data_IF_815105632785
#
_entry.id   IF_815105632785
#
_cell.length_a   1.000
_cell.length_b   1.000
_cell.length_c   1.000
_cell.angle_alpha   90.00
_cell.angle_beta   90.00
_cell.angle_gamma   90.00
#
_symmetry.space_group_name_H-M   'P 1'
#
loop_
_entity.id
_entity.type
_entity.pdbx_description
1 polymer ?
#
# COMPACT_ATOMS: atom_id res chain seq x y z
N UNK A 1 33.56 -30.14 54.51
CA UNK A 1 33.46 -30.21 53.31
C UNK A 1 32.23 -29.77 52.89
N UNK A 2 32.57 -28.35 52.85
CA UNK A 2 31.54 -27.64 51.63
C UNK A 2 32.06 -26.32 50.40
N UNK A 3 32.64 -26.88 49.70
CA UNK A 3 32.79 -26.02 48.37
C UNK A 3 32.21 -26.01 47.59
N UNK A 4 30.44 -24.88 47.46
CA UNK A 4 30.20 -24.53 46.37
C UNK A 4 31.34 -23.63 45.58
N UNK A 5 31.55 -23.93 44.71
CA UNK A 5 32.12 -23.53 43.21
C UNK A 5 31.26 -23.31 42.10
N UNK A 6 30.53 -22.60 42.11
CA UNK A 6 29.28 -21.95 41.35
C UNK A 6 30.24 -21.40 40.23
N UNK A 7 30.43 -21.94 38.76
CA UNK A 7 31.55 -22.13 37.69
C UNK A 7 30.27 -22.57 36.82
N UNK A 8 29.41 -21.92 35.87
CA UNK A 8 29.50 -22.06 34.64
C UNK A 8 30.56 -23.18 33.61
N UNK A 9 30.50 -23.94 33.35
CA UNK A 9 31.49 -24.32 33.03
C UNK A 9 31.57 -24.14 31.24
N UNK A 10 32.53 -23.46 31.33
CA UNK A 10 33.06 -23.17 29.88
C UNK A 10 33.27 -24.52 28.89
N UNK A 11 32.82 -23.90 27.33
CA UNK A 11 32.88 -25.15 26.07
C UNK A 11 33.05 -24.24 24.72
N UNK A 12 34.09 -24.87 24.38
CA UNK A 12 34.28 -24.96 23.36
C UNK A 12 34.02 -25.31 21.89
N UNK A 13 33.25 -24.49 21.20
CA UNK A 13 32.77 -25.70 19.80
C UNK A 13 33.04 -25.38 18.34
N UNK A 14 33.26 -26.37 17.66
CA UNK A 14 33.13 -26.40 16.73
C UNK A 14 31.80 -26.33 15.36
N UNK A 15 31.93 -25.93 15.29
CA UNK A 15 30.42 -25.82 14.43
C UNK A 15 30.77 -25.79 12.77
N UNK A 16 31.11 -26.72 12.02
CA UNK A 16 31.50 -27.10 10.80
C UNK A 16 32.60 -26.56 10.53
N UNK A 17 33.47 -26.44 11.49
CA UNK A 17 35.21 -25.69 11.40
C UNK A 17 35.00 -24.38 11.84
N UNK A 18 34.03 -23.65 12.30
CA UNK A 18 33.78 -22.94 13.04
C UNK A 18 33.90 -22.86 14.17
N UNK A 19 35.05 -21.91 15.18
CA UNK A 19 35.23 -22.33 16.60
C UNK A 19 34.69 -21.15 17.02
N UNK A 20 33.53 -21.08 18.29
CA UNK A 20 33.32 -20.62 19.25
C UNK A 20 33.43 -21.05 20.80
N UNK A 21 33.14 -20.13 21.80
CA UNK A 21 33.23 -20.11 23.08
C UNK A 21 32.24 -19.96 23.78
N UNK A 22 31.38 -20.26 24.98
CA UNK A 22 30.44 -19.71 25.61
C UNK A 22 30.78 -20.77 26.63
N UNK A 23 29.40 -20.65 27.54
CA UNK A 23 29.35 -21.56 28.90
C UNK A 23 28.16 -22.82 28.50
N UNK A 24 28.10 -23.74 29.28
CA UNK A 24 26.84 -24.72 29.25
C UNK A 24 25.47 -23.92 29.41
N UNK A 25 25.35 -23.29 30.44
CA UNK A 25 24.69 -22.77 31.19
C UNK A 25 23.96 -21.54 29.88
N UNK A 26 24.47 -21.30 28.97
CA UNK A 26 24.18 -20.47 27.88
C UNK A 26 23.19 -21.11 26.67
N UNK A 27 24.07 -22.60 27.01
CA UNK A 27 23.60 -23.41 25.69
C UNK A 27 21.96 -24.41 25.58
N UNK A 28 21.36 -24.18 27.78
CA UNK A 28 21.10 -24.72 28.48
C UNK A 28 19.34 -24.11 28.80
N UNK A 29 19.87 -22.86 29.43
CA UNK A 29 18.90 -22.02 29.91
C UNK A 29 18.11 -21.24 29.16
N UNK A 30 18.13 -20.83 28.41
CA UNK A 30 16.74 -20.49 27.67
C UNK A 30 15.89 -21.07 26.82
N UNK A 31 16.00 -22.27 26.23
CA UNK A 31 15.80 -23.64 25.58
C UNK A 31 15.62 -24.69 26.11
N UNK A 32 15.62 -25.10 27.50
CA UNK A 32 15.91 -25.85 27.80
C UNK A 32 15.31 -27.65 27.37
N UNK A 33 14.53 -27.69 26.70
CA UNK A 33 13.99 -28.50 25.74
C UNK A 33 14.04 -28.52 24.52
N UNK A 34 15.12 -27.35 23.67
CA UNK A 34 15.51 -27.85 22.77
C UNK A 34 16.63 -29.01 22.54
N UNK A 35 16.77 -29.37 20.68
CA UNK A 35 17.64 -30.79 21.02
C UNK A 35 19.41 -29.72 21.55
N UNK A 36 19.49 -29.00 21.36
CA UNK A 36 20.74 -28.37 21.65
C UNK A 36 21.04 -28.46 23.26
N UNK A 37 20.06 -27.91 23.61
CA UNK A 37 20.03 -27.89 25.30
C UNK A 37 20.21 -29.38 25.83
N UNK A 38 19.71 -30.53 25.29
CA UNK A 38 19.61 -31.57 25.26
C UNK A 38 20.78 -32.56 25.14
N UNK A 39 21.71 -31.90 23.94
CA UNK A 39 22.97 -32.13 23.81
C UNK A 39 24.37 -31.87 24.90
N UNK A 40 23.67 -30.90 25.47
CA UNK A 40 24.52 -30.26 26.41
C UNK A 40 24.19 -31.06 28.07
N UNK A 41 22.87 -31.54 27.90
CA UNK A 41 22.52 -31.58 29.25
C UNK A 41 23.18 -32.66 30.27
N UNK A 42 24.36 -33.34 30.22
CA UNK A 42 25.19 -34.64 30.35
C UNK A 42 24.67 -35.25 30.38
N UNK A 43 23.52 -36.04 29.61
CA UNK A 43 22.99 -37.07 29.00
C UNK A 43 23.50 -37.77 28.14
N UNK A 44 24.17 -37.28 27.31
CA UNK A 44 24.57 -37.89 25.82
C UNK A 44 26.49 -37.28 26.00
N UNK A 45 27.06 -38.77 25.50
CA UNK A 45 28.50 -38.30 25.33
C UNK A 45 28.90 -37.61 24.19
N UNK A 46 29.09 -36.56 24.33
CA UNK A 46 29.80 -35.81 23.72
C UNK A 46 31.18 -36.10 22.67
N UNK A 47 31.46 -36.31 21.59
CA UNK A 47 32.67 -36.82 20.66
C UNK A 47 33.31 -34.64 21.20
N UNK A 48 34.84 -35.45 21.78
CA UNK A 48 36.02 -34.15 22.38
C UNK A 48 36.86 -34.10 21.61
N UNK A 49 37.29 -33.44 20.92
CA UNK A 49 38.87 -33.09 20.24
C UNK A 49 39.91 -33.47 21.29
N UNK A 50 40.54 -34.82 21.55
CA UNK A 50 41.46 -35.18 22.18
C UNK A 50 42.40 -33.82 23.32
N UNK A 51 42.84 -33.33 22.03
CA UNK A 51 43.86 -32.63 22.47
C UNK A 51 43.64 -30.61 22.42
N UNK A 52 42.54 -30.70 22.18
CA UNK A 52 42.11 -29.02 22.23
C UNK A 52 40.50 -29.17 23.24
N UNK A 53 40.06 -30.01 23.29
CA UNK A 53 39.04 -29.88 24.07
C UNK A 53 37.46 -28.86 23.29
N UNK A 54 37.45 -29.01 22.04
CA UNK A 54 36.86 -29.03 21.33
C UNK A 54 35.44 -29.47 21.20
N UNK A 55 34.09 -29.62 21.22
CA UNK A 55 33.00 -30.36 21.07
C UNK A 55 32.66 -30.17 19.58
N UNK A 56 32.74 -31.06 18.41
CA UNK A 56 32.50 -30.96 17.21
C UNK A 56 31.33 -31.05 16.89
N UNK A 57 30.54 -30.42 15.97
CA UNK A 57 28.71 -30.26 15.51
C UNK A 57 29.19 -30.30 14.29
N UNK A 58 28.44 -31.13 13.11
CA UNK A 58 28.65 -31.17 12.29
C UNK A 58 27.45 -30.28 11.25
N UNK A 59 28.07 -29.17 11.51
CA UNK A 59 26.34 -28.10 11.10
C UNK A 59 26.94 -26.95 10.53
N UNK A 60 26.52 -25.87 9.99
CA UNK A 60 26.75 -24.85 9.32
C UNK A 60 27.39 -23.58 10.44
N UNK A 61 28.29 -23.06 10.42
CA UNK A 61 28.64 -22.40 11.61
C UNK A 61 28.76 -21.25 11.24
N UNK A 62 28.18 -20.73 10.15
CA UNK A 62 28.50 -19.42 9.31
C UNK A 62 27.87 -18.23 9.80
N UNK A 63 26.69 -18.76 10.51
CA UNK A 63 25.60 -18.00 11.05
C UNK A 63 25.52 -18.43 12.50
N UNK A 64 26.13 -19.49 13.35
CA UNK A 64 25.87 -19.86 14.46
C UNK A 64 25.95 -18.59 15.90
N UNK A 65 26.67 -17.64 15.37
CA UNK A 65 26.66 -16.46 16.01
C UNK A 65 25.71 -15.66 17.05
N UNK A 66 25.09 -15.98 15.72
CA UNK A 66 23.22 -15.56 15.64
C UNK A 66 22.36 -15.90 16.80
N UNK A 67 22.37 -17.43 16.45
CA UNK A 67 22.10 -18.56 17.71
C UNK A 67 22.71 -18.26 18.87
N UNK A 68 23.94 -18.16 19.02
CA UNK A 68 24.68 -17.83 20.73
C UNK A 68 24.74 -16.64 20.97
N UNK A 69 23.94 -15.53 19.98
CA UNK A 69 23.94 -13.91 20.77
C UNK A 69 22.49 -14.42 21.15
N UNK A 70 21.53 -14.55 20.54
CA UNK A 70 20.00 -14.88 20.92
C UNK A 70 19.89 -16.09 22.08
N UNK A 71 20.50 -16.75 22.43
CA UNK A 71 20.57 -17.76 23.09
C UNK A 71 21.35 -17.02 24.73
N UNK A 72 22.12 -15.76 24.65
CA UNK A 72 22.43 -14.72 25.66
C UNK A 72 21.34 -14.45 26.17
N UNK A 73 21.02 -13.23 25.06
CA UNK A 73 20.19 -11.73 25.62
C UNK A 73 19.02 -12.08 24.78
N UNK A 74 18.56 -12.77 24.25
CA UNK A 74 17.00 -12.94 23.76
C UNK A 74 16.68 -11.98 22.48
N UNK A 75 17.56 -11.48 22.29
CA UNK A 75 17.59 -10.29 21.03
C UNK A 75 17.39 -10.98 19.19
N UNK A 76 16.36 -11.08 18.52
CA UNK A 76 16.19 -11.43 17.50
C UNK A 76 16.98 -10.96 16.83
N UNK A 77 18.12 -11.80 15.75
CA UNK A 77 19.01 -10.88 14.84
C UNK A 77 18.52 -10.60 13.86
N UNK A 78 18.55 -9.03 13.59
CA UNK A 78 18.16 -8.07 12.77
C UNK A 78 19.09 -8.24 11.58
N UNK A 79 18.78 -8.84 10.56
CA UNK A 79 19.24 -9.89 8.97
C UNK A 79 18.66 -9.23 7.52
N UNK A 80 19.34 -9.08 6.75
CA UNK A 80 18.72 -9.08 5.44
C UNK A 80 17.41 -10.44 5.16
N UNK A 81 16.91 -10.36 4.29
CA UNK A 81 16.16 -11.06 4.54
C UNK A 81 16.50 -12.76 3.73
N UNK A 82 17.08 -12.60 2.82
CA UNK A 82 17.78 -13.92 2.20
C UNK A 82 18.97 -14.29 3.53
N UNK A 83 19.11 -14.14 4.35
CA UNK A 83 19.94 -14.77 5.25
C UNK A 83 19.36 -15.01 6.41
N UNK A 84 17.99 -14.86 6.56
CA UNK A 84 16.98 -15.21 7.68
C UNK A 84 16.58 -16.84 7.29
N UNK A 85 16.76 -17.02 6.55
CA UNK A 85 16.38 -18.63 5.35
C UNK A 85 17.65 -19.42 6.02
N UNK A 86 18.53 -18.92 6.12
CA UNK A 86 19.94 -19.29 6.92
C UNK A 86 20.42 -19.70 8.27
N UNK A 87 19.73 -18.44 8.65
CA UNK A 87 19.57 -18.89 10.48
C UNK A 87 18.45 -20.21 10.88
N UNK A 88 17.13 -19.64 10.29
CA UNK A 88 15.90 -20.56 10.21
C UNK A 88 16.14 -21.94 10.21
N UNK A 89 17.19 -22.30 9.74
CA UNK A 89 17.57 -24.13 8.93
C UNK A 89 18.34 -24.46 10.07
N UNK A 90 19.56 -23.57 10.88
CA UNK A 90 19.65 -23.57 11.97
C UNK A 90 18.74 -23.96 13.65
N UNK A 91 18.41 -22.77 13.43
CA UNK A 91 17.44 -22.82 14.63
C UNK A 91 16.39 -23.90 15.13
N UNK A 92 15.95 -24.34 13.25
CA UNK A 92 15.24 -25.50 13.37
C UNK A 92 15.69 -26.97 14.00
N UNK A 93 16.53 -26.97 13.24
CA UNK A 93 18.04 -28.05 13.54
C UNK A 93 17.94 -28.32 15.25
N UNK A 94 18.70 -26.94 16.20
CA UNK A 94 18.34 -26.82 16.95
C UNK A 94 17.70 -26.72 17.88
N UNK A 95 15.95 -27.13 17.39
CA UNK A 95 15.16 -26.90 17.76
C UNK A 95 14.40 -25.75 18.90
N UNK A 96 15.37 -24.63 18.17
CA UNK A 96 14.99 -23.19 18.96
C UNK A 96 13.63 -22.37 18.96
N UNK A 97 12.64 -23.06 19.66
CA UNK A 97 11.35 -22.37 19.23
C UNK A 97 10.75 -20.86 18.83
N UNK A 98 11.33 -20.28 20.05
CA UNK A 98 11.47 -18.74 20.29
C UNK A 98 12.40 -18.39 19.38
N UNK A 99 13.46 -18.17 19.20
CA UNK A 99 13.54 -18.09 17.85
C UNK A 99 13.64 -17.90 17.00
N UNK A 100 12.85 -19.11 16.69
CA UNK A 100 12.00 -19.62 15.23
C UNK A 100 10.64 -18.34 15.41
N UNK A 101 9.94 -18.38 16.47
CA UNK A 101 8.77 -17.40 16.78
C UNK A 101 9.13 -16.19 16.39
N UNK A 102 10.51 -16.02 17.00
CA UNK A 102 10.80 -14.58 17.01
C UNK A 102 11.54 -13.85 15.32
N UNK A 103 11.74 -14.62 14.84
CA UNK A 103 12.17 -14.83 13.44
C UNK A 103 11.10 -14.26 12.25
N UNK A 104 9.97 -15.38 12.45
CA UNK A 104 8.88 -15.29 11.95
C UNK A 104 7.74 -13.91 11.95
N UNK A 105 7.89 -14.04 13.09
CA UNK A 105 7.17 -12.41 13.80
C UNK A 105 7.75 -10.94 13.27
N UNK A 106 8.82 -10.88 12.62
CA UNK A 106 9.66 -10.19 12.01
C UNK A 106 9.45 -10.00 10.46
N UNK A 107 9.82 -11.02 10.05
CA UNK A 107 9.54 -11.01 8.69
C UNK A 107 7.58 -10.95 8.00
N UNK A 108 6.61 -11.38 9.31
CA UNK A 108 5.32 -10.94 8.97
C UNK A 108 5.21 -9.90 9.28
N UNK A 109 5.93 -8.51 9.94
CA UNK A 109 5.41 -7.83 10.28
C UNK A 109 6.34 -6.68 8.85
N UNK A 110 7.39 -7.29 8.40
CA UNK A 110 7.59 -6.28 7.12
C UNK A 110 6.68 -6.75 5.82
N UNK A 111 6.08 -7.67 5.66
CA UNK A 111 5.06 -7.99 5.27
C UNK A 111 3.60 -7.33 4.48
N UNK A 112 3.28 -7.07 6.50
CA UNK A 112 1.91 -6.18 6.57
C UNK A 112 2.75 -4.77 6.21
N UNK A 113 3.68 -4.32 6.65
CA UNK A 113 4.50 -3.11 6.34
C UNK A 113 4.34 -3.11 4.27
N UNK A 114 4.44 -3.72 4.14
CA UNK A 114 4.57 -3.81 2.49
C UNK A 114 3.09 -3.96 1.88
N UNK A 115 2.45 -4.61 1.98
CA UNK A 115 0.74 -4.49 2.01
C UNK A 115 0.20 -3.50 1.65
N UNK A 116 0.21 -2.73 2.87
CA UNK A 116 -0.43 -1.33 3.14
C UNK A 116 0.30 -0.19 1.92
N UNK A 117 1.51 -0.29 1.44
CA UNK A 117 2.12 0.41 0.17
C UNK A 117 1.74 -0.33 -1.18
N UNK A 118 1.02 -0.78 -1.13
CA UNK A 118 0.51 -1.69 -2.45
C UNK A 118 -0.40 -0.44 -3.25
N UNK A 119 -0.26 1.01 -3.99
CA UNK A 119 -0.89 1.95 -4.79
C UNK A 119 -1.83 0.82 -5.52
N UNK A 120 -2.32 1.18 -5.51
CA UNK A 120 -4.09 0.66 -6.77
C UNK A 120 -3.63 0.40 -7.73
N UNK A 121 -3.34 -0.47 -8.85
CA UNK A 121 -3.13 -1.03 -10.05
C UNK A 121 -4.45 -0.28 -11.18
N UNK A 122 -4.08 -0.44 -11.85
CA UNK A 122 -5.74 -0.27 -13.50
C UNK A 122 -5.76 -1.54 -13.33
N UNK A 123 -5.34 -2.52 -13.06
CA UNK A 123 -5.87 -4.38 -13.36
C UNK A 123 -6.86 -4.14 -11.95
N UNK A 124 -6.23 -4.09 -10.72
CA UNK A 124 -7.34 -4.09 -9.91
C UNK A 124 -9.04 -3.14 -10.02
N UNK A 125 -8.18 -1.89 -10.61
CA UNK A 125 -9.70 -1.26 -11.04
C UNK A 125 -10.65 -2.14 -11.76
N UNK A 126 -10.05 -2.86 -13.08
CA UNK A 126 -10.63 -3.66 -14.10
C UNK A 126 -11.29 -4.58 -13.08
N UNK A 127 -10.91 -5.49 -12.19
CA UNK A 127 -11.52 -6.64 -11.79
C UNK A 127 -12.62 -5.82 -10.64
N UNK A 128 -12.41 -4.85 -9.98
CA UNK A 128 -13.72 -3.81 -9.09
C UNK A 128 -14.56 -4.03 -10.31
N UNK A 129 -14.47 -3.17 -11.31
CA UNK A 129 -15.75 -2.49 -12.06
C UNK A 129 -16.89 -3.91 -12.56
N UNK A 130 -15.85 -5.56 -12.81
CA UNK A 130 -16.63 -6.72 -13.58
C UNK A 130 -17.00 -6.83 -12.23
N UNK A 131 -16.84 -6.53 -10.58
CA UNK A 131 -17.40 -8.00 -9.57
C UNK A 131 -18.82 -7.00 -9.06
N UNK A 132 -19.52 -6.42 -9.47
CA UNK A 132 -20.57 -5.38 -9.07
C UNK A 132 -20.27 -4.07 -8.18
N UNK A 133 -21.42 -3.24 -8.89
CA UNK A 133 -21.67 -1.99 -8.27
C UNK A 133 -20.32 -1.32 -7.31
N UNK A 134 -18.82 -0.85 -8.54
CA UNK A 134 -18.02 -0.35 -7.28
C UNK A 134 -17.97 1.16 -6.74
N UNK A 135 -17.43 1.34 -5.41
CA UNK A 135 -17.45 2.17 -5.33
C UNK A 135 -15.78 2.87 -4.85
N UNK A 136 -15.23 3.66 -5.59
CA UNK A 136 -14.19 4.02 -5.06
C UNK A 136 -13.73 5.27 -4.01
N UNK A 137 -14.37 5.27 -3.65
CA UNK A 137 -14.80 6.36 -2.20
C UNK A 137 -13.20 7.21 -1.52
N UNK A 138 -12.56 7.64 -1.20
CA UNK A 138 -11.48 7.92 -0.62
C UNK A 138 -10.37 7.76 -0.80
N UNK A 139 -10.19 6.91 -1.94
CA UNK A 139 -9.18 6.02 -2.48
C UNK A 139 -8.55 7.12 -3.11
N UNK A 140 -6.79 6.83 -3.11
CA UNK A 140 -6.02 7.45 -4.21
C UNK A 140 -5.99 6.49 -4.80
N UNK A 141 -5.95 7.21 -6.56
CA UNK A 141 -5.98 6.80 -7.71
C UNK A 141 -4.68 7.10 -8.73
N UNK A 142 -3.63 8.46 -8.25
CA UNK A 142 -3.03 9.54 -8.30
C UNK A 142 -2.33 8.54 -9.70
N UNK A 143 -2.18 9.35 -10.69
CA UNK A 143 -1.64 9.24 -11.94
C UNK A 143 -1.66 7.53 -12.76
N UNK A 144 -2.87 7.25 -12.19
CA UNK A 144 -3.99 5.61 -13.05
C UNK A 144 -3.86 6.59 -14.63
N UNK A 145 -3.66 5.56 -15.17
CA UNK A 145 -4.09 5.51 -16.94
C UNK A 145 -5.86 4.49 -16.22
N UNK A 146 -7.05 5.19 -16.85
CA UNK A 146 -8.48 4.69 -16.65
C UNK A 146 -8.60 5.37 -17.67
N UNK A 147 -8.47 5.22 -18.58
CA UNK A 147 -8.55 5.77 -20.30
C UNK A 147 -9.59 4.66 -20.81
N UNK A 148 -10.64 4.69 -21.59
CA UNK A 148 -11.49 3.99 -22.14
C UNK A 148 -12.37 2.89 -21.44
N UNK A 149 -12.17 3.09 -20.45
CA UNK A 149 -12.83 2.16 -19.20
C UNK A 149 -14.54 2.62 -19.04
N UNK A 150 -15.30 1.79 -19.05
CA UNK A 150 -16.67 1.45 -18.92
C UNK A 150 -16.70 2.36 -17.30
N UNK A 151 -17.07 3.36 -16.35
CA UNK A 151 -16.90 3.41 -15.39
C UNK A 151 -18.33 4.47 -15.03
N UNK A 152 -19.46 4.55 -15.69
CA UNK A 152 -20.45 4.59 -15.39
C UNK A 152 -21.36 4.13 -14.20
N UNK A 153 -21.66 5.20 -13.36
CA UNK A 153 -22.18 4.55 -12.30
C UNK A 153 -21.38 4.84 -10.81
N UNK A 154 -20.02 4.85 -11.11
CA UNK A 154 -19.19 4.73 -10.21
C UNK A 154 -18.82 5.80 -9.22
N UNK A 155 -18.86 5.23 -8.07
CA UNK A 155 -19.09 6.61 -6.47
C UNK A 155 -17.21 6.78 -6.36
N UNK A 156 -16.31 8.08 -7.09
CA UNK A 156 -15.49 8.54 -6.45
C UNK A 156 -15.18 9.54 -5.28
N UNK A 157 -16.65 9.49 -4.87
CA UNK A 157 -16.57 10.45 -3.92
C UNK A 157 -14.93 10.76 -2.83
N UNK A 158 -14.49 12.10 -2.42
CA UNK A 158 -13.42 12.17 -1.78
C UNK A 158 -12.04 11.32 -2.30
N UNK A 159 -12.33 10.80 -3.25
CA UNK A 159 -10.84 10.27 -3.98
C UNK A 159 -9.52 11.30 -4.68
N UNK A 160 -8.58 10.74 -4.34
CA UNK A 160 -7.73 11.84 -5.15
C UNK A 160 -7.51 11.41 -6.46
N UNK A 161 -7.76 12.30 -7.54
CA UNK A 161 -7.87 11.37 -9.26
C UNK A 161 -6.80 12.99 -9.51
N UNK A 162 -5.77 12.86 -8.75
CA UNK A 162 -4.31 13.64 -9.24
C UNK A 162 -3.85 13.07 -10.69
N UNK A 163 -3.78 13.76 -11.44
CA UNK A 163 -2.88 13.22 -12.92
C UNK A 163 -3.48 12.18 -13.23
N UNK A 164 -4.79 11.66 -13.46
CA UNK A 164 -5.40 10.51 -13.58
C UNK A 164 -6.10 10.90 -15.11
N UNK A 165 -5.88 9.53 -15.57
CA UNK A 165 -6.11 9.86 -17.36
C UNK A 165 -7.41 8.68 -17.75
N UNK A 166 -8.42 9.60 -17.62
CA UNK A 166 -9.75 9.47 -17.99
C UNK A 166 -10.47 9.70 -19.78
N UNK A 167 -8.96 9.46 -20.08
CA UNK A 167 -9.11 9.97 -22.01
C UNK A 167 -10.60 8.65 -22.37
N UNK A 168 -10.98 9.65 -22.97
CA UNK A 168 -12.52 8.37 -23.79
C UNK A 168 -13.05 7.83 -22.93
N UNK A 169 -13.11 7.57 -21.29
CA UNK A 169 -13.88 6.82 -20.56
C UNK A 169 -15.27 7.61 -20.47
N UNK A 170 -16.21 6.47 -20.50
CA UNK A 170 -17.66 6.60 -20.03
C UNK A 170 -17.93 6.61 -18.25
N UNK A 171 -18.32 7.85 -17.90
CA UNK A 171 -18.16 8.41 -16.68
C UNK A 171 -19.93 8.87 -16.44
N UNK A 172 -20.66 8.51 -17.24
CA UNK A 172 -21.99 8.36 -17.26
C UNK A 172 -22.60 7.73 -15.61
N UNK A 173 -23.49 9.12 -15.14
CA UNK A 173 -23.70 9.05 -13.93
C UNK A 173 -22.49 8.19 -12.79
N UNK A 174 -21.22 9.03 -13.03
CA UNK A 174 -20.44 8.79 -11.85
C UNK A 174 -20.37 9.81 -11.37
N UNK A 175 -20.40 9.75 -9.71
CA UNK A 175 -20.06 10.40 -8.43
C UNK A 175 -18.96 10.97 -7.91
N UNK A 176 -18.61 12.47 -7.76
CA UNK A 176 -17.44 12.90 -7.61
C UNK A 176 -17.40 13.86 -6.72
N UNK A 177 -18.05 13.70 -5.81
CA UNK A 177 -18.16 14.65 -4.72
C UNK A 177 -16.67 14.67 -4.10
N UNK A 178 -16.62 15.90 -3.75
CA UNK A 178 -15.15 16.10 -2.83
C UNK A 178 -14.19 15.42 -3.60
N UNK A 179 -14.02 15.47 -5.24
CA UNK A 179 -12.83 15.06 -5.28
C UNK A 179 -11.47 15.51 -6.07
N UNK A 180 -10.79 15.45 -5.43
CA UNK A 180 -9.29 16.52 -6.10
C UNK A 180 -9.02 15.43 -7.41
N UNK A 181 -9.34 15.99 -8.47
CA UNK A 181 -8.83 16.15 -9.89
C UNK A 181 -7.90 17.22 -10.54
N UNK A 182 -7.19 17.51 -9.44
CA UNK A 182 -6.13 18.32 -10.28
C UNK A 182 -5.31 18.08 -11.37
N UNK A 183 -5.42 18.37 -12.30
CA UNK A 183 -4.21 17.57 -13.57
C UNK A 183 -4.75 16.13 -14.30
N UNK A 184 -6.00 16.21 -13.68
CA UNK A 184 -6.75 14.72 -14.66
C UNK A 184 -6.93 15.18 -15.97
N UNK A 185 -7.15 14.32 -17.04
CA UNK A 185 -7.27 14.20 -18.23
C UNK A 185 -8.47 13.76 -18.93
N UNK A 186 -9.78 14.03 -19.11
CA UNK A 186 -10.54 13.77 -19.41
C UNK A 186 -11.02 13.71 -20.74
N UNK A 187 -9.96 13.57 -21.53
CA UNK A 187 -10.11 14.55 -23.13
C UNK A 187 -10.87 13.07 -23.69
N UNK A 188 -12.00 13.79 -24.39
CA UNK A 188 -12.92 12.89 -24.96
C UNK A 188 -14.03 11.82 -24.26
N UNK A 189 -13.66 12.35 -22.91
CA UNK A 189 -14.51 11.58 -21.76
C UNK A 189 -16.17 11.57 -21.80
N UNK A 190 -17.20 10.68 -21.33
CA UNK A 190 -18.59 11.44 -21.40
C UNK A 190 -19.08 11.45 -19.81
N UNK A 191 -18.96 12.87 -19.43
CA UNK A 191 -19.66 12.89 -18.02
C UNK A 191 -21.02 13.59 -17.75
N UNK A 192 -21.39 12.92 -18.09
CA UNK A 192 -23.19 13.43 -18.37
C UNK A 192 -23.91 12.46 -17.16
N UNK A 193 -24.80 13.56 -16.68
CA UNK A 193 -26.06 13.00 -15.76
C UNK A 193 -27.29 12.56 -16.96
N UNK A 194 -28.29 11.92 -16.24
CA UNK A 194 -29.38 11.47 -16.79
C UNK A 194 -30.07 12.74 -16.45
N UNK A 195 -31.06 13.41 -17.68
CA UNK A 195 -32.23 14.18 -17.39
C UNK A 195 -33.14 13.68 -16.30
N UNK A 196 -32.89 14.96 -15.36
CA UNK A 196 -33.53 14.43 -14.00
C UNK A 196 -35.28 15.17 -14.37
N UNK A 197 -35.80 15.23 -15.24
CA UNK A 197 -37.24 15.05 -15.63
C UNK A 197 -37.83 13.17 -15.71
N UNK A 198 -37.19 12.37 -16.02
CA UNK A 198 -37.57 11.11 -16.31
C UNK A 198 -37.77 10.06 -15.15
N UNK A 199 -37.63 10.37 -13.70
CA UNK A 199 -37.69 9.92 -12.31
C UNK A 199 -38.08 10.51 -11.39
N UNK A 200 -39.36 10.54 -11.59
CA UNK A 200 -40.13 11.74 -9.99
C UNK A 200 -40.35 10.87 -9.08
N UNK A 201 -39.33 11.87 -8.17
CA UNK A 201 -38.90 10.94 -6.99
C UNK A 201 -37.44 10.25 -6.34
N UNK A 202 -36.36 10.65 -6.86
CA UNK A 202 -35.18 10.28 -6.53
C UNK A 202 -34.10 11.44 -5.61
N UNK A 203 -33.84 11.77 -4.65
CA UNK A 203 -33.13 12.21 -3.71
C UNK A 203 -31.87 12.21 -4.66
N UNK A 204 -31.69 13.17 -5.56
CA UNK A 204 -30.36 14.10 -5.87
C UNK A 204 -29.33 14.88 -4.71
N UNK A 205 -28.97 13.62 -4.36
CA UNK A 205 -27.89 13.94 -3.57
C UNK A 205 -26.95 15.28 -4.37
N UNK A 206 -26.47 16.49 -4.26
CA UNK A 206 -25.87 16.98 -4.85
C UNK A 206 -24.64 16.70 -4.98
N UNK A 207 -24.46 15.90 -6.23
CA UNK A 207 -23.24 15.14 -6.59
C UNK A 207 -22.01 16.07 -7.15
N UNK A 208 -22.20 17.19 -7.06
CA UNK A 208 -20.71 17.96 -7.58
C UNK A 208 -20.59 19.34 -7.04
N UNK A 209 -21.34 19.69 -5.85
CA UNK A 209 -20.99 20.95 -5.14
C UNK A 209 -19.46 20.43 -4.60
N UNK A 210 -18.60 21.32 -5.02
CA UNK A 210 -17.31 22.01 -4.76
C UNK A 210 -16.15 20.69 -5.09
N UNK A 211 -16.45 20.29 -6.52
CA UNK A 211 -15.66 19.66 -7.25
C UNK A 211 -14.39 20.21 -7.82
N UNK A 212 -13.08 19.64 -7.40
CA UNK A 212 -11.84 20.67 -7.88
C UNK A 212 -11.11 20.05 -9.27
N UNK A 213 -11.52 21.12 -10.18
CA UNK A 213 -11.20 20.50 -12.10
C UNK A 213 -9.43 21.55 -12.19
N UNK A 214 -9.11 21.93 -11.15
CA UNK A 214 -8.03 22.78 -11.28
C UNK A 214 -7.06 22.46 -12.39
N UNK A 215 -6.97 23.04 -13.12
CA UNK A 215 -5.90 22.59 -14.54
C UNK A 215 -6.20 21.60 -15.22
N UNK A 216 -7.63 20.77 -15.03
CA UNK A 216 -7.58 20.11 -15.92
C UNK A 216 -7.79 20.14 -17.33
N UNK A 217 -7.68 18.88 -18.05
CA UNK A 217 -8.03 19.19 -19.10
C UNK A 217 -9.49 18.47 -19.97
N UNK A 218 -10.63 19.32 -20.40
CA UNK A 218 -11.82 19.02 -20.74
C UNK A 218 -11.72 19.19 -21.98
N UNK A 219 -11.19 18.99 -22.80
CA UNK A 219 -11.02 19.67 -24.29
C UNK A 219 -11.85 18.38 -24.91
N UNK A 220 -12.80 18.77 -25.98
CA UNK A 220 -13.57 17.88 -26.13
C UNK A 220 -14.62 16.89 -25.50
N UNK A 221 -14.61 16.88 -24.16
CA UNK A 221 -15.64 16.30 -23.15
C UNK A 221 -17.08 16.31 -23.44
N UNK A 222 -17.74 15.50 -22.98
CA UNK A 222 -19.20 15.91 -23.14
C UNK A 222 -19.83 16.16 -21.83
N UNK A 223 -19.89 17.18 -21.11
CA UNK A 223 -20.52 17.47 -19.58
C UNK A 223 -21.98 18.26 -20.12
N UNK A 224 -22.83 17.80 -20.82
CA UNK A 224 -24.21 18.29 -21.19
C UNK A 224 -25.23 17.85 -19.88
N UNK A 225 -25.88 18.99 -19.73
CA UNK A 225 -26.70 18.33 -18.21
C UNK A 225 -25.67 18.96 -17.01
N UNK A 226 -24.64 18.34 -17.40
CA UNK A 226 -23.66 18.22 -15.51
C UNK A 226 -24.26 19.33 -15.02
N UNK A 227 -24.38 18.59 -13.64
CA UNK A 227 -24.68 20.15 -12.28
C UNK A 227 -22.76 20.52 -11.60
N UNK A 228 -22.16 21.16 -11.86
CA UNK A 228 -21.05 22.05 -11.67
C UNK A 228 -21.19 23.09 -10.67
N UNK A 229 -22.02 22.95 -10.23
CA UNK A 229 -22.60 24.28 -8.87
C UNK A 229 -21.05 24.33 -8.00
N UNK A 230 -20.73 25.88 -8.16
CA UNK A 230 -19.67 25.93 -7.17
C UNK A 230 -18.34 25.19 -7.16
N UNK A 231 -18.15 24.54 -8.32
CA UNK A 231 -16.89 23.51 -8.93
C UNK A 231 -15.95 24.50 -9.40
N UNK A 232 -14.65 23.96 -9.21
CA UNK A 232 -13.74 24.87 -8.82
C UNK A 232 -12.84 24.63 -10.42
N UNK A 233 -12.46 25.29 -11.46
CA UNK A 233 -12.29 25.42 -12.98
C UNK A 233 -10.97 25.81 -13.20
N UNK A 234 -10.51 26.60 -12.25
CA UNK A 234 -9.66 27.58 -12.54
C UNK A 234 -8.30 26.96 -13.45
N UNK A 235 -7.97 27.61 -14.00
CA UNK A 235 -7.10 27.34 -15.78
C UNK A 235 -7.63 25.86 -16.46
N UNK A 236 -8.57 25.64 -16.01
CA UNK A 236 -8.85 24.08 -16.94
C UNK A 236 -9.17 24.66 -18.33
N UNK A 237 -8.75 23.47 -19.12
CA UNK A 237 -9.32 23.76 -20.67
C UNK A 237 -10.18 23.45 -20.85
N UNK A 238 -11.28 24.03 -21.53
CA UNK A 238 -12.49 23.91 -22.27
C UNK A 238 -12.95 23.84 -23.81
N UNK A 239 -11.88 23.91 -24.35
CA UNK A 239 -12.19 23.93 -25.52
C UNK A 239 -12.58 22.67 -26.37
N UNK A 240 -13.60 23.28 -27.27
CA UNK A 240 -14.31 22.49 -27.89
C UNK A 240 -15.28 21.12 -27.15
N UNK A 241 -15.73 21.74 -25.61
CA UNK A 241 -16.41 21.01 -24.45
C UNK A 241 -17.55 21.17 -25.03
N UNK A 242 -18.64 20.30 -24.61
CA UNK A 242 -19.89 20.29 -24.56
C UNK A 242 -20.45 20.86 -23.29
N UNK A 243 -20.84 21.78 -22.90
CA UNK A 243 -21.73 22.12 -20.99
C UNK A 243 -23.15 22.87 -21.38
N UNK A 244 -23.48 22.19 -22.93
CA UNK A 244 -25.19 21.96 -22.92
C UNK A 244 -25.92 22.33 -21.67
N UNK A 245 -27.24 22.59 -21.31
CA UNK A 245 -27.75 22.53 -20.21
C UNK A 245 -27.10 22.16 -18.83
N UNK A 246 -25.97 22.43 -18.67
CA UNK A 246 -25.15 22.54 -17.47
C UNK A 246 -25.27 23.42 -16.58
N UNK A 247 -24.99 23.04 -15.11
CA UNK A 247 -25.56 24.24 -14.20
C UNK A 247 -24.13 24.53 -13.49
N UNK A 248 -23.31 25.62 -14.19
CA UNK A 248 -22.11 26.41 -13.71
C UNK A 248 -22.19 27.52 -12.46
N UNK A 249 -23.60 27.54 -12.17
CA UNK A 249 -23.50 28.35 -11.17
C UNK A 249 -22.50 28.66 -10.03
N UNK A 250 -22.19 29.71 -9.43
CA UNK A 250 -20.89 30.24 -8.67
C UNK A 250 -19.78 29.51 -8.75
N UNK A 251 -19.63 28.93 -9.99
CA UNK A 251 -18.47 27.98 -10.70
C UNK A 251 -16.98 29.28 -10.26
N UNK A 252 -16.26 28.48 -9.98
CA UNK A 252 -14.68 29.12 -10.03
C UNK A 252 -13.97 29.47 -11.38
N UNK A 253 -14.13 29.71 -12.61
CA UNK A 253 -14.26 29.82 -14.20
C UNK A 253 -12.84 31.22 -14.49
N UNK A 254 -11.94 31.17 -13.44
CA UNK A 254 -10.68 31.76 -13.61
C UNK A 254 -9.84 31.45 -14.68
N UNK A 255 -8.89 31.98 -15.88
CA UNK A 255 -7.98 32.09 -16.93
C UNK A 255 -8.33 30.30 -17.45
N UNK A 256 -9.91 30.25 -17.87
CA UNK A 256 -10.14 29.10 -18.47
C UNK A 256 -10.07 29.30 -19.74
N UNK A 257 -10.16 28.32 -20.85
CA UNK A 257 -9.94 28.78 -22.37
C UNK A 257 -11.46 28.01 -22.66
N UNK A 258 -12.30 29.10 -23.12
CA UNK A 258 -13.40 28.69 -23.40
C UNK A 258 -13.73 28.55 -24.70
N UNK A 259 -12.67 28.38 -25.65
CA UNK A 259 -13.02 28.39 -27.24
C UNK A 259 -13.37 27.10 -27.62
N UNK A 260 -14.40 27.60 -28.73
CA UNK A 260 -15.27 26.27 -29.17
C UNK A 260 -16.52 25.99 -28.57
N UNK A 261 -16.31 26.17 -27.25
CA UNK A 261 -17.27 25.52 -26.07
C UNK A 261 -19.00 25.86 -25.99
N UNK A 262 -19.22 24.95 -25.96
CA UNK A 262 -21.41 24.83 -26.36
C UNK A 262 -21.76 25.05 -24.80
N UNK A 263 -22.53 26.17 -25.10
CA UNK A 263 -22.81 26.70 -23.67
C UNK A 263 -24.48 27.03 -23.44
N UNK A 264 -25.35 26.58 -24.81
CA UNK A 264 -26.33 26.63 -24.64
C UNK A 264 -26.93 26.59 -23.63
N UNK A 265 -28.39 27.07 -23.25
CA UNK A 265 -28.87 26.78 -21.74
C UNK A 265 -28.39 26.50 -20.48
N UNK A 266 -26.93 26.71 -20.88
CA UNK A 266 -25.97 26.49 -19.30
C UNK A 266 -26.11 27.70 -18.33
N UNK A 267 -26.12 27.41 -16.79
CA UNK A 267 -26.54 28.38 -15.98
C UNK A 267 -25.18 28.90 -15.70
N UNK A 268 -24.77 30.44 -15.45
CA UNK A 268 -23.51 30.97 -15.26
C UNK A 268 -23.78 31.59 -13.69
N UNK A 269 -24.98 31.95 -13.64
CA UNK A 269 -25.19 32.79 -12.18
C UNK A 269 -24.16 32.41 -11.16
N UNK A 270 -23.62 33.95 -10.72
CA UNK A 270 -22.23 34.20 -9.76
C UNK A 270 -21.13 33.63 -10.44
N UNK A 271 -21.29 32.98 -11.26
CA UNK A 271 -19.61 32.19 -11.86
C UNK A 271 -18.64 33.27 -12.04
N UNK A 272 -17.83 32.96 -11.56
CA UNK A 272 -16.46 33.81 -11.52
C UNK A 272 -15.87 33.70 -13.14
N UNK A 273 -15.84 34.53 -13.82
CA UNK A 273 -14.78 34.36 -15.02
C UNK A 273 -13.68 35.42 -15.49
N UNK A 274 -13.22 35.95 -14.28
CA UNK A 274 -12.01 36.56 -14.58
C UNK A 274 -10.92 36.22 -15.59
N UNK A 275 -10.36 36.60 -16.56
CA UNK A 275 -9.10 36.45 -16.88
C UNK A 275 -9.79 34.87 -18.04
N UNK A 276 -11.05 34.70 -18.42
CA UNK A 276 -11.58 33.49 -19.32
C UNK A 276 -11.10 34.13 -20.71
N UNK A 277 -10.39 33.15 -21.50
CA UNK A 277 -10.09 33.63 -22.76
C UNK A 277 -11.24 32.91 -24.13
N UNK A 278 -11.62 33.22 -24.61
CA UNK A 278 -12.75 32.77 -25.96
C UNK A 278 -11.83 33.06 -27.40
#
# INVERSE_FOLDING_TARGET
MTNDSDSSSLIRLNIGGKKFCTTIDTLTQREPDSMLAAMFSGRHTLCQDPEKGYVFLDRDGKHFRHILNWLRDGVVPTLKDSKYTEVLREAEYYQLLGLIDGIHAILNKKKEDEELDTELTRTDIIKCIQSDRVRFRGVNLSGLDLSKLDLSFVDFSYACLRNVFFSRANLHCAKFKDVDAEGANFHNATLREEDVNLLGQISVELCWLELIFRNADLTNANLEGAILEGANLKGAKLSNTNLKDANLQRAYLRQVNLRDTHLEGAKLDGANLLGAMR
#
